data_IF_090168016311
#
_entry.id   IF_090168016311
#
_cell.length_a   1.000
_cell.length_b   1.000
_cell.length_c   1.000
_cell.angle_alpha   90.00
_cell.angle_beta   90.00
_cell.angle_gamma   90.00
#
_symmetry.space_group_name_H-M   'P 1'
#
loop_
_entity.id
_entity.type
_entity.pdbx_description
1 polymer ?
#
# COMPACT_ATOMS: atom_id res chain seq x y z
N UNK A 1 -24.20 -69.55 -10.10
CA UNK A 1 -24.09 -70.05 -8.82
C UNK A 1 -22.48 -69.50 -8.20
N UNK A 2 -23.06 -68.73 -7.47
CA UNK A 2 -23.17 -68.38 -5.94
C UNK A 2 -22.76 -67.37 -5.06
N UNK A 3 -24.06 -65.81 -4.88
CA UNK A 3 -23.73 -64.88 -4.21
C UNK A 3 -22.34 -64.59 -3.61
N UNK A 4 -22.07 -63.29 -2.80
CA UNK A 4 -23.22 -62.56 -2.57
C UNK A 4 -22.51 -61.19 -2.77
N UNK A 5 -24.24 -60.13 -2.63
CA UNK A 5 -24.22 -59.13 -2.50
C UNK A 5 -23.59 -58.95 -0.82
N UNK A 6 -22.35 -57.82 -0.50
CA UNK A 6 -22.27 -57.28 0.01
C UNK A 6 -22.31 -55.89 -0.01
N UNK A 7 -23.45 -55.25 0.70
CA UNK A 7 -23.90 -53.92 0.86
C UNK A 7 -23.62 -53.16 1.90
N UNK A 8 -22.92 -52.05 2.14
CA UNK A 8 -22.83 -51.60 2.89
C UNK A 8 -21.54 -51.34 4.06
N UNK A 9 -20.88 -50.39 3.86
CA UNK A 9 -20.38 -49.34 4.99
C UNK A 9 -19.86 -48.44 4.10
N UNK A 10 -20.40 -47.24 4.91
CA UNK A 10 -19.79 -46.10 4.88
C UNK A 10 -18.77 -46.00 5.84
N UNK A 11 -17.81 -44.80 5.20
CA UNK A 11 -17.18 -43.99 6.08
C UNK A 11 -16.46 -42.57 5.03
N UNK A 12 -16.48 -41.40 5.37
CA UNK A 12 -16.05 -40.53 4.72
C UNK A 12 -14.63 -40.25 5.24
N UNK A 13 -13.39 -39.50 4.04
CA UNK A 13 -11.94 -39.27 4.59
C UNK A 13 -11.70 -38.13 3.68
N UNK A 14 -12.03 -36.73 3.74
CA UNK A 14 -11.34 -35.62 3.86
C UNK A 14 -10.90 -35.14 2.62
N UNK A 15 -11.79 -34.65 2.13
CA UNK A 15 -11.22 -33.35 1.42
C UNK A 15 -10.38 -32.33 1.62
N UNK A 16 -9.28 -32.45 1.72
CA UNK A 16 -8.03 -31.25 2.14
C UNK A 16 -8.34 -30.23 1.07
N UNK A 17 -9.51 -29.58 1.01
CA UNK A 17 -9.18 -28.46 0.42
C UNK A 17 -8.37 -27.85 1.33
N UNK A 18 -6.84 -27.84 0.89
CA UNK A 18 -5.91 -26.73 1.02
C UNK A 18 -6.41 -25.27 1.28
N UNK A 19 -7.35 -24.77 2.86
CA UNK A 19 -7.23 -23.25 2.87
C UNK A 19 -5.85 -22.27 2.38
N UNK A 20 -5.31 -22.37 1.48
CA UNK A 20 -4.57 -21.90 0.71
C UNK A 20 -4.91 -20.20 1.61
N UNK A 21 -4.44 -19.63 2.66
CA UNK A 21 -4.86 -18.60 3.24
C UNK A 21 -4.35 -17.38 1.92
N UNK A 22 -5.59 -16.35 1.99
CA UNK A 22 -5.41 -15.60 1.05
C UNK A 22 -4.54 -15.35 0.65
N UNK A 23 -3.92 -15.11 -0.19
CA UNK A 23 -2.52 -14.51 -0.38
C UNK A 23 -2.73 -12.84 -0.47
N UNK A 24 -2.60 -12.38 0.89
CA UNK A 24 -2.57 -11.17 0.74
C UNK A 24 -2.17 -9.99 0.08
N UNK A 25 -2.01 -9.50 -1.00
CA UNK A 25 -1.57 -9.40 -2.20
C UNK A 25 -1.34 -7.33 -1.44
N UNK A 26 -0.33 -7.76 -0.22
CA UNK A 26 0.30 -6.25 -0.05
C UNK A 26 0.40 -5.53 -1.21
N UNK A 27 -0.04 -4.41 -1.57
CA UNK A 27 0.10 -3.41 -2.46
C UNK A 27 1.33 -2.60 -1.96
N UNK A 28 2.19 -2.81 -3.11
CA UNK A 28 3.35 -2.43 -3.45
C UNK A 28 3.39 -0.94 -2.77
N UNK A 29 3.70 -0.15 -1.40
CA UNK A 29 3.49 1.00 -1.14
C UNK A 29 3.88 1.79 -1.98
N UNK A 30 4.62 1.48 -2.93
CA UNK A 30 5.48 3.01 -4.17
C UNK A 30 4.17 2.89 -5.26
N UNK A 31 3.68 1.54 -5.58
CA UNK A 31 2.28 1.84 -6.00
C UNK A 31 1.53 2.54 -6.12
N UNK A 32 0.83 2.32 -4.48
CA UNK A 32 -0.19 2.91 -3.95
C UNK A 32 -0.10 4.36 -3.64
N UNK A 33 0.98 4.69 -3.16
CA UNK A 33 1.39 6.18 -3.58
C UNK A 33 1.42 7.02 -4.77
N UNK A 34 1.94 6.29 -5.80
CA UNK A 34 1.92 7.03 -6.82
C UNK A 34 0.15 7.55 -7.13
N UNK A 35 -0.09 6.17 -7.26
CA UNK A 35 -1.51 6.03 -7.14
C UNK A 35 -2.66 7.08 -6.78
N UNK A 36 -1.79 7.24 -5.60
CA UNK A 36 -2.92 8.65 -4.89
C UNK A 36 -2.48 9.44 -4.88
N UNK A 37 -1.56 10.42 -5.61
CA UNK A 37 -0.64 10.94 -5.97
C UNK A 37 -1.38 11.99 -7.28
N UNK A 38 -1.59 10.68 -8.24
CA UNK A 38 -1.85 10.97 -8.88
C UNK A 38 -3.30 11.30 -9.47
N UNK A 39 -4.30 10.44 -8.29
CA UNK A 39 -5.59 10.56 -8.17
C UNK A 39 -5.85 12.02 -7.76
N UNK A 40 -4.91 12.54 -6.99
CA UNK A 40 -4.46 13.95 -6.16
C UNK A 40 -4.46 15.04 -7.55
N UNK A 41 -4.33 15.07 -8.70
CA UNK A 41 -3.91 15.66 -9.44
C UNK A 41 -2.28 16.60 -8.86
N UNK A 42 -1.67 15.35 -8.58
CA UNK A 42 -0.21 16.17 -7.93
C UNK A 42 0.86 15.61 -9.33
N UNK A 43 1.56 16.63 -10.04
CA UNK A 43 2.16 16.10 -11.19
C UNK A 43 3.52 15.82 -10.77
N UNK A 44 4.58 14.93 -11.03
CA UNK A 44 5.97 14.68 -10.97
C UNK A 44 6.37 14.57 -12.46
N UNK A 45 7.68 14.84 -12.29
CA UNK A 45 8.33 14.38 -13.76
C UNK A 45 9.13 12.86 -13.29
N UNK A 46 9.63 12.62 -12.36
CA UNK A 46 9.92 10.95 -12.41
C UNK A 46 9.49 10.62 -10.93
N UNK A 47 8.62 9.21 -11.22
CA UNK A 47 7.86 8.57 -10.28
C UNK A 47 9.12 7.80 -9.07
N UNK A 48 10.29 8.02 -9.64
CA UNK A 48 11.09 7.22 -8.54
C UNK A 48 11.74 8.54 -7.64
N UNK A 49 12.50 9.70 -8.40
CA UNK A 49 12.22 10.57 -7.16
C UNK A 49 10.92 10.91 -6.56
N UNK A 50 9.54 11.04 -6.81
CA UNK A 50 8.07 11.08 -6.10
C UNK A 50 8.35 10.20 -5.16
N UNK A 51 8.58 8.72 -4.98
CA UNK A 51 8.83 8.03 -4.20
C UNK A 51 9.56 8.06 -3.15
N UNK A 52 10.66 8.65 -3.79
CA UNK A 52 12.58 8.78 -2.57
C UNK A 52 11.90 9.81 -2.01
N UNK A 53 11.51 10.76 -2.47
CA UNK A 53 10.64 12.27 -1.61
C UNK A 53 9.71 11.85 -0.60
N UNK A 54 8.92 11.17 -1.30
CA UNK A 54 7.62 10.11 0.05
C UNK A 54 7.87 9.92 1.19
N UNK A 55 9.19 8.73 0.77
CA UNK A 55 9.64 8.09 1.76
C UNK A 55 10.53 8.79 2.59
N UNK A 56 11.10 10.09 2.13
CA UNK A 56 11.87 11.40 3.04
C UNK A 56 11.26 11.83 4.43
N UNK A 57 9.66 12.41 3.32
CA UNK A 57 8.44 12.86 4.14
C UNK A 57 8.60 12.03 5.25
N UNK A 58 8.33 10.47 5.24
CA UNK A 58 8.45 9.87 6.91
C UNK A 58 9.42 10.20 7.24
N UNK A 59 11.04 9.71 6.99
CA UNK A 59 11.76 10.03 7.87
C UNK A 59 11.96 11.64 8.60
N UNK A 60 11.35 12.37 7.90
CA UNK A 60 11.28 13.90 8.51
C UNK A 60 10.51 14.29 9.34
N UNK A 61 9.24 13.41 9.41
CA UNK A 61 8.19 13.13 10.07
C UNK A 61 8.81 12.47 11.80
N UNK A 62 8.81 11.30 11.17
CA UNK A 62 9.72 10.33 12.66
C UNK A 62 11.07 10.75 13.31
N UNK A 63 11.82 11.73 12.47
CA UNK A 63 12.27 12.55 13.49
C UNK A 63 11.95 13.84 14.73
N UNK A 64 10.60 13.84 14.31
CA UNK A 64 9.77 14.57 15.24
C UNK A 64 9.24 16.02 14.56
N UNK A 65 9.57 15.78 13.29
CA UNK A 65 9.24 17.21 12.75
C UNK A 65 7.71 17.30 12.16
N UNK A 66 7.19 18.25 11.78
CA UNK A 66 5.59 18.58 11.84
C UNK A 66 5.33 18.58 10.10
N UNK A 67 3.88 18.22 9.91
CA UNK A 67 3.64 17.95 8.56
C UNK A 67 3.78 19.19 7.65
N UNK A 68 3.21 20.76 8.41
CA UNK A 68 3.27 21.69 7.79
C UNK A 68 4.84 22.40 7.38
N UNK A 69 5.54 21.87 8.24
CA UNK A 69 7.30 21.34 7.90
C UNK A 69 7.39 20.73 6.63
N UNK A 70 7.13 20.05 6.47
CA UNK A 70 7.52 18.64 5.36
C UNK A 70 6.87 19.21 4.36
N UNK A 71 5.39 19.50 4.62
CA UNK A 71 4.79 20.40 3.19
C UNK A 71 5.24 21.66 2.90
N UNK A 72 6.06 22.46 3.47
CA UNK A 72 6.56 24.19 3.65
C UNK A 72 7.79 23.67 2.64
N UNK A 73 8.88 22.49 3.23
CA UNK A 73 9.87 22.16 2.34
C UNK A 73 9.91 22.00 0.59
N UNK A 74 8.62 21.12 0.61
CA UNK A 74 8.62 20.55 -0.96
C UNK A 74 8.17 21.47 -1.38
N UNK A 75 7.54 22.79 -1.08
CA UNK A 75 7.36 23.82 -1.99
C UNK A 75 8.54 24.74 -2.21
N UNK A 76 9.32 24.62 -1.20
CA UNK A 76 10.80 25.53 -1.33
C UNK A 76 11.65 24.75 -2.49
N UNK A 77 11.04 23.44 -2.20
CA UNK A 77 12.47 22.99 -3.31
C UNK A 77 11.21 22.65 -4.99
N UNK A 78 10.16 23.34 -4.88
CA UNK A 78 9.58 23.03 -6.10
C UNK A 78 8.11 24.08 -5.52
N UNK A 79 8.95 25.30 -6.34
CA UNK A 79 7.84 26.43 -6.74
C UNK A 79 6.06 26.44 -7.05
N UNK A 80 6.65 25.25 -8.03
CA UNK A 80 5.04 25.20 -9.07
C UNK A 80 4.04 24.36 -7.94
N UNK A 81 4.64 23.45 -6.66
CA UNK A 81 3.57 22.85 -5.98
C UNK A 81 2.48 24.02 -5.10
N UNK A 82 1.16 24.08 -5.32
CA UNK A 82 0.62 24.51 -4.67
C UNK A 82 0.36 24.06 -3.32
N UNK A 83 -0.34 25.29 -1.94
CA UNK A 83 -0.05 24.63 -0.75
C UNK A 83 -0.82 23.61 -0.82
N UNK A 84 -2.29 23.62 -1.53
CA UNK A 84 -3.03 22.16 -0.77
C UNK A 84 -2.03 20.56 -1.66
N UNK A 85 -2.15 20.96 -2.89
CA UNK A 85 -1.08 19.81 -3.34
C UNK A 85 0.13 19.14 -2.37
N UNK A 86 1.11 20.00 -1.87
CA UNK A 86 2.31 19.56 -0.83
C UNK A 86 1.19 19.17 0.22
N UNK A 87 0.34 19.95 0.65
CA UNK A 87 -0.31 19.06 2.12
C UNK A 87 -0.57 17.79 2.25
N UNK A 88 -1.39 17.52 0.84
CA UNK A 88 -1.63 16.31 0.16
C UNK A 88 -1.01 15.48 0.27
N UNK A 89 0.60 15.72 -0.56
CA UNK A 89 1.48 14.63 -0.64
C UNK A 89 1.88 14.30 0.64
N UNK A 90 2.06 14.91 1.25
CA UNK A 90 2.17 14.86 2.85
C UNK A 90 1.55 14.10 3.78
N UNK A 91 0.06 14.17 3.57
CA UNK A 91 -0.40 13.34 4.06
C UNK A 91 -0.58 11.75 2.75
N UNK A 92 -0.68 12.15 2.14
CA UNK A 92 -0.35 10.62 1.27
C UNK A 92 0.81 9.51 1.74
N UNK A 93 2.13 10.47 1.54
CA UNK A 93 3.28 9.84 2.25
C UNK A 93 3.05 9.32 3.39
N UNK A 94 2.45 9.94 4.05
CA UNK A 94 2.32 9.21 5.83
C UNK A 94 1.99 7.78 5.80
N UNK A 95 0.36 7.84 4.99
CA UNK A 95 -0.13 7.03 5.01
C UNK A 95 0.70 5.46 4.29
N UNK A 96 1.27 6.19 3.04
CA UNK A 96 1.89 5.13 2.77
C UNK A 96 3.14 4.43 3.04
N UNK A 97 4.04 5.51 3.86
CA UNK A 97 5.13 4.82 4.22
C UNK A 97 5.64 5.26 5.60
N UNK A 98 4.49 5.87 6.35
CA UNK A 98 4.59 5.79 7.84
C UNK A 98 3.70 4.59 8.66
N UNK A 99 3.65 3.51 8.30
CA UNK A 99 3.30 2.94 9.06
C UNK A 99 3.42 2.54 10.48
N UNK A 100 2.85 2.93 11.27
CA UNK A 100 3.27 2.74 12.90
C UNK A 100 3.75 3.60 13.24
#
# INVERSE_FOLDING_TARGET
>A
MKHARWILTAISAAALVGLGAPAHADTDPDVAFLNAIDQAGIEYTDPQEAVAVGRQVCDYLHAGHQTDGAARALRISNRGLSVKNAARFVMVARTSYCPN
#
